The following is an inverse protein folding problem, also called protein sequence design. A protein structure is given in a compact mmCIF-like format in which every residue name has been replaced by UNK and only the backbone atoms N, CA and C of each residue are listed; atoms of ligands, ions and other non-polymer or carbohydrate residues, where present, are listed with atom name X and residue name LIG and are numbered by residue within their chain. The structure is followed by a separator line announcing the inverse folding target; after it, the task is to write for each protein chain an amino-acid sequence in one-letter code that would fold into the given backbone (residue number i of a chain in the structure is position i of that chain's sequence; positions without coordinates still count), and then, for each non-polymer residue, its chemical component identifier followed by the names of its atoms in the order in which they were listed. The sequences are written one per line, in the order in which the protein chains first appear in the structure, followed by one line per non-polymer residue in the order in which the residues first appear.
data_IF_397683933144
#
_entry.id   IF_397683933144
#
_cell.length_a   1.000
_cell.length_b   1.000
_cell.length_c   1.000
_cell.angle_alpha   90.00
_cell.angle_beta   90.00
_cell.angle_gamma   90.00
#
_symmetry.space_group_name_H-M   'P 1'
#
loop_
_entity.id
_entity.type
_entity.pdbx_description
1 polymer ?
#
# COMPACT_ATOMS: atom_id res chain seq x y z
N UNK A 1 -44.21 49.22 46.93
CA UNK A 1 -43.87 47.90 46.74
C UNK A 1 -42.57 46.47 47.18
N UNK A 2 -42.16 46.15 47.97
CA UNK A 2 -40.44 45.76 48.52
C UNK A 2 -40.77 44.56 48.64
N UNK A 3 -40.30 43.49 47.82
CA UNK A 3 -40.37 42.20 48.25
C UNK A 3 -38.94 41.54 48.82
N UNK A 4 -38.55 41.02 49.47
CA UNK A 4 -37.21 40.21 49.86
C UNK A 4 -37.37 39.05 49.59
N UNK A 5 -35.78 38.17 49.11
CA UNK A 5 -36.09 36.73 48.95
C UNK A 5 -34.26 36.96 49.08
N UNK A 6 -33.51 36.06 50.05
CA UNK A 6 -33.41 34.86 50.44
C UNK A 6 -32.48 33.80 49.44
N UNK A 7 -30.99 34.23 50.30
CA UNK A 7 -29.67 33.71 49.83
C UNK A 7 -29.99 31.86 50.40
N UNK A 8 -30.22 30.83 50.22
CA UNK A 8 -29.47 29.65 50.38
C UNK A 8 -28.48 29.24 49.73
N UNK A 9 -27.78 28.61 50.37
CA UNK A 9 -26.46 28.41 50.44
C UNK A 9 -26.56 26.54 49.99
N UNK A 10 -26.33 25.96 48.82
CA UNK A 10 -26.36 24.54 49.29
C UNK A 10 -24.83 24.17 48.17
N UNK A 11 -23.73 23.25 49.09
CA UNK A 11 -22.67 22.67 48.92
C UNK A 11 -23.29 21.18 48.80
N UNK A 12 -22.74 20.52 47.68
CA UNK A 12 -22.23 19.57 47.08
C UNK A 12 -21.74 19.00 46.34
N UNK A 13 -20.48 18.57 46.08
CA UNK A 13 -20.08 17.52 47.25
C UNK A 13 -20.36 15.97 46.29
N UNK A 14 -19.00 16.11 45.94
CA UNK A 14 -18.23 14.59 45.30
C UNK A 14 -17.60 14.91 43.55
N UNK A 15 -15.96 14.57 44.21
CA UNK A 15 -15.26 14.46 43.01
C UNK A 15 -14.96 13.06 42.89
N UNK A 16 -15.50 12.68 41.48
CA UNK A 16 -15.88 11.21 40.82
C UNK A 16 -14.39 11.01 39.94
N UNK A 17 -13.21 11.12 40.65
CA UNK A 17 -12.17 10.73 39.56
C UNK A 17 -12.66 9.42 38.41
N UNK A 18 -13.16 9.49 37.48
CA UNK A 18 -13.09 8.85 36.12
C UNK A 18 -11.99 8.80 35.43
N UNK A 19 -11.07 7.77 36.41
CA UNK A 19 -9.86 6.43 35.65
C UNK A 19 -10.48 6.35 34.39
N UNK A 20 -10.49 6.54 33.33
CA UNK A 20 -10.48 6.12 31.70
C UNK A 20 -9.22 5.80 31.57
N UNK A 21 -9.54 4.37 31.84
CA UNK A 21 -8.28 2.92 31.38
C UNK A 21 -8.36 3.43 30.14
N UNK A 22 -7.61 4.27 29.29
CA UNK A 22 -7.38 3.68 27.71
C UNK A 22 -6.14 2.47 27.94
N UNK A 23 -6.92 1.68 27.97
CA UNK A 23 -6.21 0.28 27.49
C UNK A 23 -5.92 0.13 26.04
N UNK A 24 -4.94 0.79 25.88
CA UNK A 24 -4.20 0.67 24.46
C UNK A 24 -3.59 -0.57 24.08
N UNK A 25 -5.09 -1.37 23.24
CA UNK A 25 -5.24 -3.14 23.12
C UNK A 25 -3.59 -2.55 21.64
N UNK A 26 -2.25 -2.88 22.23
CA UNK A 26 -1.42 -3.69 21.43
C UNK A 26 -1.56 -4.83 20.55
N UNK A 27 -2.44 -4.48 19.31
CA UNK A 27 -2.55 -4.80 18.11
C UNK A 27 -1.52 -5.83 17.67
N UNK A 28 -1.76 -7.61 18.10
CA UNK A 28 -0.67 -8.50 17.18
C UNK A 28 -0.13 -7.71 15.84
N UNK A 29 1.04 -8.13 15.08
CA UNK A 29 1.64 -7.50 14.37
C UNK A 29 0.64 -8.54 13.40
N UNK A 30 0.03 -8.09 11.75
CA UNK A 30 -0.92 -9.35 11.36
C UNK A 30 0.61 -10.21 10.38
N UNK A 31 0.12 -11.54 10.54
CA UNK A 31 1.16 -12.17 9.70
C UNK A 31 1.00 -12.15 8.33
N UNK A 32 1.94 -11.37 7.31
CA UNK A 32 1.71 -11.50 6.39
C UNK A 32 1.95 -12.05 5.28
N UNK A 33 2.87 -13.69 6.01
CA UNK A 33 3.64 -14.30 5.44
C UNK A 33 2.96 -15.22 4.42
N UNK A 34 1.26 -16.01 4.84
CA UNK A 34 0.87 -16.51 3.93
C UNK A 34 0.58 -15.97 2.13
N UNK A 35 0.47 -14.71 2.11
CA UNK A 35 -0.04 -13.68 1.02
C UNK A 35 1.48 -13.76 0.44
N UNK A 36 2.57 -13.36 1.55
CA UNK A 36 3.64 -13.50 0.43
C UNK A 36 4.30 -14.28 0.05
N UNK A 37 3.74 -15.74 0.28
CA UNK A 37 4.14 -17.18 -0.54
C UNK A 37 3.57 -16.94 -1.58
N UNK A 38 2.10 -16.82 -1.70
CA UNK A 38 1.33 -17.16 -2.24
C UNK A 38 1.48 -16.31 -3.33
N UNK A 39 1.89 -14.55 -3.36
CA UNK A 39 2.11 -14.41 -4.33
C UNK A 39 3.19 -14.19 -5.31
N UNK A 40 4.46 -14.81 -4.71
CA UNK A 40 5.88 -15.08 -5.06
C UNK A 40 6.02 -16.25 -5.73
N UNK A 41 4.96 -17.52 -5.28
CA UNK A 41 4.80 -18.74 -6.12
C UNK A 41 4.07 -18.26 -7.69
N UNK A 42 3.27 -17.36 -7.53
CA UNK A 42 2.50 -17.00 -8.36
C UNK A 42 3.43 -16.15 -9.71
N UNK A 43 4.13 -15.21 -9.14
CA UNK A 43 5.49 -14.39 -9.56
C UNK A 43 6.24 -15.40 -10.22
N UNK A 44 7.14 -16.02 -9.17
CA UNK A 44 8.47 -16.93 -9.74
C UNK A 44 7.67 -18.45 -10.51
N UNK A 45 6.51 -18.98 -11.04
CA UNK A 45 5.99 -19.56 -12.08
C UNK A 45 5.77 -18.66 -13.13
N UNK A 46 4.99 -17.28 -12.89
CA UNK A 46 5.09 -16.51 -14.28
C UNK A 46 6.02 -15.89 -15.17
N UNK A 47 7.45 -15.80 -14.22
CA UNK A 47 8.68 -14.87 -14.76
C UNK A 47 9.63 -16.05 -15.13
N UNK A 48 9.38 -16.88 -14.70
CA UNK A 48 10.53 -18.21 -14.04
C UNK A 48 11.60 -17.79 -13.14
N UNK A 49 11.79 -16.91 -12.66
CA UNK A 49 12.69 -16.42 -11.91
C UNK A 49 12.06 -16.36 -10.61
N UNK A 50 13.66 -16.36 -9.71
CA UNK A 50 13.40 -16.67 -7.96
C UNK A 50 13.11 -14.60 -7.82
N UNK A 51 12.22 -15.08 -6.42
CA UNK A 51 12.13 -13.98 -5.73
C UNK A 51 12.96 -13.36 -4.64
N UNK A 52 13.76 -12.16 -5.07
CA UNK A 52 14.54 -11.93 -3.84
C UNK A 52 14.02 -11.97 -2.30
N UNK A 53 14.84 -11.99 -1.22
CA UNK A 53 14.36 -12.22 0.02
C UNK A 53 13.91 -10.52 -0.09
N UNK A 54 12.36 -10.46 0.46
CA UNK A 54 11.35 -8.98 0.64
C UNK A 54 10.69 -9.40 2.03
N UNK A 55 11.07 -8.27 2.72
CA UNK A 55 10.37 -7.87 3.89
C UNK A 55 8.63 -7.18 3.03
N UNK A 56 7.52 -7.57 4.05
CA UNK A 56 5.82 -7.22 3.70
C UNK A 56 5.82 -6.09 4.48
N UNK A 57 5.39 -4.62 4.80
CA UNK A 57 5.10 -4.60 6.31
C UNK A 57 3.32 -3.95 5.64
N UNK A 58 2.59 -3.44 6.31
CA UNK A 58 1.19 -2.47 6.41
C UNK A 58 2.05 -1.26 6.89
N UNK A 59 1.55 -0.15 5.85
CA UNK A 59 2.09 1.47 6.01
C UNK A 59 1.11 2.51 5.60
N UNK A 60 1.43 3.79 5.79
CA UNK A 60 0.71 5.05 5.34
C UNK A 60 0.91 5.79 4.17
N UNK A 61 0.02 6.22 3.89
CA UNK A 61 0.10 7.00 2.22
C UNK A 61 1.31 7.63 2.27
N UNK A 62 1.64 8.16 3.28
CA UNK A 62 2.79 9.24 3.38
C UNK A 62 3.92 8.42 2.70
N UNK A 63 4.27 7.11 3.72
CA UNK A 63 5.35 6.50 3.40
C UNK A 63 5.18 5.55 2.11
N UNK A 64 4.54 5.61 1.39
CA UNK A 64 4.57 4.83 0.22
C UNK A 64 4.78 5.98 -0.90
N UNK A 65 3.92 6.95 -0.73
CA UNK A 65 4.32 8.53 -1.46
C UNK A 65 5.82 8.95 -1.54
N UNK A 66 6.86 8.78 -0.25
CA UNK A 66 7.78 8.71 -0.21
C UNK A 66 8.71 7.69 -1.12
N UNK A 67 8.24 6.14 -0.92
CA UNK A 67 8.98 5.45 -1.75
C UNK A 67 8.46 5.52 -3.20
N UNK A 68 7.44 5.57 -3.79
CA UNK A 68 7.37 6.36 -4.99
C UNK A 68 8.09 7.31 -5.81
N UNK A 69 8.54 8.33 -4.72
CA UNK A 69 8.24 9.64 -5.84
C UNK A 69 9.64 10.36 -5.15
N UNK A 70 10.11 9.76 -3.97
CA UNK A 70 11.05 10.20 -3.07
C UNK A 70 10.72 11.01 -1.91
N UNK A 71 11.36 11.30 -0.92
CA UNK A 71 11.11 12.14 0.50
C UNK A 71 11.03 13.46 0.11
N UNK A 72 9.73 14.33 0.55
CA UNK A 72 9.70 15.80 0.23
C UNK A 72 9.13 16.24 -1.22
N UNK A 73 9.31 15.34 -2.67
CA UNK A 73 9.09 15.93 -3.83
C UNK A 73 7.49 16.04 -3.15
N UNK A 74 6.89 17.62 -3.74
CA UNK A 74 5.74 18.24 -4.31
C UNK A 74 5.91 17.08 -5.48
N UNK A 75 4.59 16.39 -5.69
CA UNK A 75 4.56 15.54 -6.54
C UNK A 75 2.85 15.99 -7.21
N UNK A 76 2.82 16.57 -7.89
CA UNK A 76 1.67 16.83 -8.82
C UNK A 76 0.46 15.75 -8.57
N UNK A 77 0.97 14.30 -7.98
CA UNK A 77 0.09 13.18 -8.02
C UNK A 77 0.27 12.70 -6.38
N UNK A 78 0.61 14.10 -5.85
CA UNK A 78 0.10 13.45 -4.03
C UNK A 78 -1.33 13.49 -3.18
N UNK A 79 -2.52 13.54 -4.60
CA UNK A 79 -3.81 13.05 -4.12
C UNK A 79 -4.01 11.74 -4.56
N UNK A 80 -3.36 11.15 -5.14
CA UNK A 80 -3.60 9.60 -5.72
C UNK A 80 -3.08 8.72 -4.99
N UNK A 81 -4.52 7.77 -4.23
CA UNK A 81 -3.90 7.21 -3.14
C UNK A 81 -2.93 6.12 -3.76
N UNK A 82 -2.16 5.09 -3.23
CA UNK A 82 -1.42 4.23 -3.59
C UNK A 82 -1.49 3.08 -2.63
N UNK A 83 -1.97 1.93 -3.33
CA UNK A 83 -2.23 1.16 -2.73
C UNK A 83 -0.78 -0.22 -1.69
N UNK A 84 0.01 0.22 -2.47
CA UNK A 84 1.04 -0.53 -2.46
C UNK A 84 2.88 0.07 -3.08
N UNK A 85 3.97 -0.36 -2.52
CA UNK A 85 5.04 0.24 -3.16
C UNK A 85 6.03 -0.91 -2.66
N UNK A 86 7.13 -0.87 -3.66
CA UNK A 86 8.44 -1.54 -3.49
C UNK A 86 9.16 -0.35 -2.80
N UNK A 87 10.08 -0.86 -1.55
CA UNK A 87 11.18 0.44 -1.46
C UNK A 87 12.45 -0.70 -2.15
N UNK A 88 12.93 -0.29 -2.79
CA UNK A 88 14.02 -0.77 -3.23
C UNK A 88 15.76 -0.46 -2.22
N UNK A 89 15.25 0.69 -1.47
CA UNK A 89 16.61 0.87 -0.54
C UNK A 89 16.17 -0.03 0.91
N UNK A 90 14.84 0.03 0.73
CA UNK A 90 15.25 -0.98 2.41
C UNK A 90 15.00 -2.38 2.00
N UNK A 91 14.90 -2.87 0.45
CA UNK A 91 13.86 -4.29 0.46
C UNK A 91 12.69 -4.71 0.75
N UNK A 92 11.78 -3.74 0.96
CA UNK A 92 10.32 -3.61 1.52
C UNK A 92 9.46 -3.55 0.69
N UNK A 93 8.09 -4.32 0.81
CA UNK A 93 6.96 -4.48 0.26
C UNK A 93 6.17 -3.35 1.29
N UNK A 94 5.47 -1.74 1.26
CA UNK A 94 4.64 -1.45 1.97
C UNK A 94 3.39 -1.44 1.21
N UNK A 95 2.39 -1.78 2.41
CA UNK A 95 0.98 -2.03 2.07
C UNK A 95 0.31 -1.12 2.49
N UNK A 96 -0.75 -0.28 1.70
CA UNK A 96 -1.43 0.60 2.76
C UNK A 96 -2.35 -0.49 3.32
N UNK A 97 -2.88 0.03 4.65
CA UNK A 97 -3.07 -0.25 6.02
C UNK A 97 -4.77 -0.78 5.91
N UNK A 98 -5.56 -0.40 4.89
CA UNK A 98 -7.19 -0.92 4.79
C UNK A 98 -7.18 -1.78 3.04
N UNK A 99 -5.84 -2.05 2.36
CA UNK A 99 -6.23 -3.29 1.87
C UNK A 99 -6.20 -4.37 1.85
N UNK A 100 -6.86 -5.03 1.48
CA UNK A 100 -7.70 -6.56 1.73
C UNK A 100 -6.55 -7.41 0.98
N UNK A 101 -5.75 -7.76 1.83
CA UNK A 101 -5.21 -8.64 1.77
C UNK A 101 -5.81 -10.53 0.90
N UNK A 102 -6.69 -10.77 1.46
CA UNK A 102 -7.92 -11.70 1.36
C UNK A 102 -8.55 -11.89 0.29
N UNK A 103 -8.98 -10.60 -0.31
CA UNK A 103 -9.62 -10.56 -1.81
C UNK A 103 -8.16 -10.79 -2.92
N UNK A 104 -8.72 -11.28 -3.82
CA UNK A 104 -7.80 -11.61 -5.25
C UNK A 104 -7.25 -9.87 -5.45
N UNK A 105 -8.45 -8.94 -5.37
CA UNK A 105 -7.94 -7.48 -5.94
C UNK A 105 -6.94 -6.95 -4.82
N UNK A 106 -6.58 -7.08 -3.59
CA UNK A 106 -5.94 -6.56 -2.34
C UNK A 106 -4.35 -7.40 -3.03
N UNK A 107 -4.80 -8.98 -3.18
CA UNK A 107 -2.89 -9.36 -3.38
C UNK A 107 -2.78 -9.44 -4.58
N UNK A 108 -3.61 -8.91 -5.72
CA UNK A 108 -2.52 -8.48 -6.74
C UNK A 108 -2.11 -7.10 -6.85
N UNK A 109 -2.28 -6.55 -6.07
CA UNK A 109 -0.81 -5.63 -5.34
C UNK A 109 0.46 -5.96 -5.35
N UNK A 110 0.11 -6.60 -4.00
CA UNK A 110 1.31 -7.70 -4.29
C UNK A 110 2.20 -8.66 -4.92
N UNK A 111 1.32 -9.32 -6.00
CA UNK A 111 1.74 -9.79 -7.11
C UNK A 111 2.57 -7.76 -8.19
N UNK A 112 2.14 -7.25 -8.02
CA UNK A 112 2.74 -5.64 -8.91
C UNK A 112 4.12 -5.60 -8.11
N UNK A 113 3.91 -5.65 -6.93
CA UNK A 113 5.17 -4.81 -6.33
C UNK A 113 6.45 -6.08 -6.03
N UNK A 114 6.00 -6.99 -6.04
CA UNK A 114 7.14 -8.22 -6.30
C UNK A 114 7.91 -8.38 -7.48
N UNK A 115 7.14 -8.04 -8.99
CA UNK A 115 7.61 -8.11 -10.55
C UNK A 115 8.64 -6.63 -9.94
N UNK A 116 8.26 -5.49 -9.41
CA UNK A 116 9.47 -4.84 -8.98
C UNK A 116 10.91 -4.77 -8.59
N UNK A 117 10.28 -5.90 -7.35
CA UNK A 117 11.42 -6.49 -6.45
C UNK A 117 12.47 -7.42 -7.30
N UNK A 118 12.03 -8.30 -8.66
CA UNK A 118 12.78 -8.94 -9.52
C UNK A 118 13.45 -7.89 -10.62
N UNK A 119 12.89 -7.40 -10.78
CA UNK A 119 13.43 -6.25 -12.00
C UNK A 119 14.25 -5.89 -11.41
N UNK A 120 14.14 -4.73 -9.84
CA UNK A 120 15.32 -4.38 -9.40
C UNK A 120 16.39 -5.07 -9.02
N UNK A 121 16.21 -6.74 -8.77
CA UNK A 121 17.58 -7.19 -8.25
C UNK A 121 17.96 -8.16 -9.12
N UNK A 122 17.50 -7.88 -10.51
CA UNK A 122 18.03 -8.36 -11.94
C UNK A 122 18.41 -6.83 -12.86
N UNK A 123 18.86 -6.00 -11.70
CA UNK A 123 19.29 -4.76 -12.83
C UNK A 123 18.34 -4.26 -13.88
N UNK A 124 17.54 -4.37 -13.78
CA UNK A 124 16.51 -4.27 -15.25
C UNK A 124 16.27 -2.42 -14.79
N UNK A 125 16.07 -2.18 -14.56
CA UNK A 125 16.12 -0.61 -14.04
C UNK A 125 17.17 0.52 -14.60
N UNK A 126 17.89 -0.39 -14.93
CA UNK A 126 19.27 0.52 -15.37
C UNK A 126 19.67 0.02 -16.98
N UNK A 127 19.23 -0.98 -17.14
CA UNK A 127 19.27 -1.38 -18.53
C UNK A 127 18.10 -1.11 -19.68
N UNK A 128 17.55 -0.84 -19.16
CA UNK A 128 15.97 -0.10 -19.65
C UNK A 128 15.53 1.11 -19.52
N UNK A 129 15.78 2.23 -21.13
CA UNK A 129 16.00 3.19 -21.40
C UNK A 129 14.53 3.84 -20.70
N UNK A 130 13.01 3.00 -20.28
CA UNK A 130 12.14 3.19 -20.98
C UNK A 130 11.53 2.77 -19.01
N UNK A 131 11.35 3.11 -18.05
CA UNK A 131 10.92 3.11 -16.78
C UNK A 131 9.38 2.78 -16.80
N UNK A 132 8.39 3.43 -18.05
CA UNK A 132 7.25 3.00 -18.42
C UNK A 132 7.37 1.40 -18.70
N UNK A 133 8.16 0.95 -19.61
CA UNK A 133 8.08 -0.46 -20.03
C UNK A 133 8.28 -0.99 -19.02
N UNK A 134 9.08 -1.73 -18.03
CA UNK A 134 8.50 -2.07 -16.72
C UNK A 134 7.71 -2.15 -15.72
N UNK A 135 7.14 -1.06 -15.60
CA UNK A 135 5.80 -0.66 -15.04
C UNK A 135 4.44 -1.23 -15.77
N UNK A 136 4.93 -1.54 -17.22
CA UNK A 136 3.44 -2.14 -18.12
C UNK A 136 3.83 -3.50 -17.94
N UNK A 137 5.11 -3.85 -17.57
CA UNK A 137 4.90 -5.53 -17.70
C UNK A 137 4.53 -6.05 -15.84
N UNK A 138 4.77 -5.44 -14.87
CA UNK A 138 4.53 -5.63 -14.20
C UNK A 138 2.94 -5.62 -13.66
N UNK A 139 1.88 -4.29 -14.50
CA UNK A 139 0.60 -4.62 -14.52
C UNK A 139 0.16 -5.33 -15.75
N UNK A 140 1.21 -5.94 -16.43
CA UNK A 140 0.62 -7.01 -17.60
C UNK A 140 0.37 -8.73 -16.22
N UNK A 141 1.48 -8.35 -15.61
CA UNK A 141 1.44 -9.74 -14.70
C UNK A 141 0.42 -9.66 -13.69
N UNK A 142 0.25 -8.54 -13.11
CA UNK A 142 -1.10 -8.15 -11.74
C UNK A 142 -2.80 -8.61 -12.84
N UNK A 143 -2.38 -7.96 -13.97
CA UNK A 143 -3.77 -8.20 -14.81
C UNK A 143 -4.03 -9.58 -15.31
N UNK A 144 -2.87 -10.32 -15.23
CA UNK A 144 -2.90 -11.92 -15.39
C UNK A 144 -3.28 -12.60 -14.13
N UNK A 145 -2.88 -12.51 -13.37
CA UNK A 145 -2.97 -12.93 -11.66
C UNK A 145 -4.52 -12.36 -11.53
N UNK A 146 -5.15 -11.57 -12.17
CA UNK A 146 -6.70 -11.36 -11.64
C UNK A 146 -7.62 -11.94 -12.74
N UNK A 147 -7.39 -12.41 -13.66
CA UNK A 147 -7.75 -13.19 -14.91
C UNK A 147 -7.85 -14.66 -14.16
N UNK A 148 -6.78 -15.04 -13.76
CA UNK A 148 -6.74 -16.45 -12.98
C UNK A 148 -7.60 -16.75 -12.14
N UNK A 149 -7.58 -15.31 -11.25
CA UNK A 149 -8.74 -15.95 -10.05
C UNK A 149 -9.85 -15.10 -10.31
N UNK A 150 -10.41 -15.08 -12.04
CA UNK A 150 -11.88 -15.14 -12.29
C UNK A 150 -12.04 -13.63 -12.08
N UNK A 151 -11.52 -12.64 -12.51
CA UNK A 151 -11.58 -11.26 -12.20
C UNK A 151 -10.86 -10.41 -13.45
N UNK A 152 -12.12 -11.04 -14.74
CA UNK A 152 -11.26 -10.41 -16.08
C UNK A 152 -11.61 -8.78 -16.11
N UNK A 153 -12.60 -8.47 -15.42
CA UNK A 153 -12.85 -6.71 -15.64
C UNK A 153 -12.19 -6.03 -14.32
N UNK A 154 -12.05 -6.52 -13.35
CA UNK A 154 -10.46 -5.69 -12.86
C UNK A 154 -9.07 -5.83 -13.39
N UNK A 155 -8.94 -7.12 -14.11
CA UNK A 155 -7.69 -7.20 -15.38
C UNK A 155 -7.78 -6.54 -16.36
N UNK A 156 -8.85 -6.13 -17.04
CA UNK A 156 -8.94 -4.97 -17.86
C UNK A 156 -8.37 -3.27 -17.94
N UNK A 157 -9.21 -3.09 -16.22
CA UNK A 157 -8.47 -1.67 -15.67
C UNK A 157 -6.99 -1.62 -15.94
N UNK A 158 -6.10 -2.71 -15.24
CA UNK A 158 -5.07 -2.56 -15.50
C UNK A 158 -4.19 -3.12 -16.86
N UNK A 159 -5.08 -3.83 -17.75
CA UNK A 159 -4.25 -4.03 -19.02
C UNK A 159 -4.33 -2.33 -19.80
N UNK A 160 -5.28 -1.39 -19.27
CA UNK A 160 -4.97 -0.28 -19.67
C UNK A 160 -4.21 0.44 -19.82
N UNK A 161 -3.99 0.44 -17.64
CA UNK A 161 -2.88 1.05 -17.26
C UNK A 161 -1.62 1.10 -17.42
N UNK A 162 -1.59 -0.34 -18.00
CA UNK A 162 0.08 -1.23 -18.25
C UNK A 162 0.46 -0.43 -20.46
N UNK A 163 -0.69 -0.19 -20.72
CA UNK A 163 -0.96 0.14 -22.10
C UNK A 163 -0.34 1.60 -21.77
N UNK A 164 -1.24 2.08 -20.93
CA UNK A 164 -0.90 3.69 -21.19
C UNK A 164 0.61 4.04 -20.78
N UNK A 165 1.27 3.42 -19.88
CA UNK A 165 2.41 3.70 -18.96
C UNK A 165 3.24 3.45 -19.85
N UNK A 166 3.37 2.05 -20.84
CA UNK A 166 4.11 1.57 -21.69
C UNK A 166 4.96 2.75 -22.68
N UNK A 167 3.96 4.28 -22.98
CA UNK A 167 4.81 5.01 -23.44
C UNK A 167 5.63 5.46 -22.78
N UNK A 168 6.77 4.92 -23.71
CA UNK A 168 7.96 6.04 -23.00
C UNK A 168 8.25 7.90 -23.94
N UNK A 169 7.80 8.18 -22.81
CA UNK A 169 7.35 9.47 -23.06
C UNK A 169 8.48 10.30 -22.41
N UNK A 170 9.39 11.23 -23.00
CA UNK A 170 11.12 11.38 -22.54
C UNK A 170 10.60 12.92 -22.08
N UNK A 171 9.88 12.98 -21.16
CA UNK A 171 9.82 14.07 -20.83
C UNK A 171 9.57 13.79 -19.11
N UNK A 172 9.88 12.74 -18.61
CA UNK A 172 9.94 12.86 -17.27
C UNK A 172 11.20 12.24 -17.16
N UNK A 173 12.42 12.68 -17.36
CA UNK A 173 13.69 13.06 -17.15
C UNK A 173 14.30 13.94 -15.98
#
# INVERSE_FOLDING_TARGET
MSITSFQHHHTVGLLGVFSVAFGATVSAAEDLTPFLLEASAFVTQATEEDIPAVSVRRGHQMELQAAVFGEGASHPFNHVDIAAAFDPIRGEIIIMGDVDLASPLGLSFLVHELVHSQQFATGRQSDTPCPGSLEAEAYALQARFLRSRGLPQDALLYDILGMMQASCNEYLR
#
